data_IF_751813676842
#
_entry.id   IF_751813676842
#
_cell.length_a   1.000
_cell.length_b   1.000
_cell.length_c   1.000
_cell.angle_alpha   90.00
_cell.angle_beta   90.00
_cell.angle_gamma   90.00
#
_symmetry.space_group_name_H-M   'P 1'
#
loop_
_entity.id
_entity.type
_entity.pdbx_description
1 polymer ?
#
# COMPACT_ATOMS: atom_id res chain seq x y z
N UNK A 1 38.87 16.67 8.33
CA UNK A 1 37.71 16.89 8.71
C UNK A 1 37.03 15.53 9.35
N UNK A 2 37.11 14.74 10.45
CA UNK A 2 36.46 13.34 10.51
C UNK A 2 34.71 13.79 10.13
N UNK A 3 34.39 13.22 9.18
CA UNK A 3 32.76 13.27 9.12
C UNK A 3 32.43 12.67 10.52
N UNK A 4 31.65 13.02 11.35
CA UNK A 4 31.01 12.36 12.60
C UNK A 4 30.10 11.49 12.12
N UNK A 5 30.06 9.85 11.96
CA UNK A 5 29.22 9.41 11.99
C UNK A 5 28.05 9.66 12.42
N UNK A 6 26.95 9.76 11.75
CA UNK A 6 25.71 10.89 12.47
C UNK A 6 25.36 9.44 12.46
N UNK A 7 25.22 8.85 14.23
CA UNK A 7 24.45 8.15 14.47
C UNK A 7 23.02 7.77 14.31
N UNK A 8 22.37 6.92 13.33
CA UNK A 8 21.30 6.20 12.96
C UNK A 8 20.18 6.36 14.01
N UNK A 9 18.55 7.61 13.90
CA UNK A 9 18.07 7.70 14.83
C UNK A 9 17.07 6.55 15.45
N UNK A 10 16.93 5.86 16.69
CA UNK A 10 16.34 4.68 17.04
C UNK A 10 14.28 4.91 17.62
N UNK A 11 13.35 3.99 17.31
CA UNK A 11 12.24 4.49 17.35
C UNK A 11 11.73 3.06 17.62
N UNK A 12 10.38 3.12 18.53
CA UNK A 12 9.75 2.15 19.20
C UNK A 12 8.89 1.99 17.92
N UNK A 13 8.19 2.62 17.68
CA UNK A 13 7.17 2.95 17.01
C UNK A 13 7.36 2.55 15.37
N UNK A 14 6.21 2.78 14.18
CA UNK A 14 6.56 2.92 13.02
C UNK A 14 7.35 3.94 12.48
N UNK A 15 8.38 3.54 11.51
CA UNK A 15 9.49 3.80 11.17
C UNK A 15 9.26 5.49 10.50
N UNK A 16 8.05 4.67 9.48
CA UNK A 16 7.83 5.40 8.09
C UNK A 16 7.42 7.28 8.79
N UNK A 17 6.73 7.64 9.40
CA UNK A 17 6.61 9.02 9.69
C UNK A 17 7.56 9.78 10.47
N UNK A 18 8.46 9.25 10.65
CA UNK A 18 10.14 9.53 10.71
C UNK A 18 10.88 10.37 9.89
N UNK A 19 10.91 9.97 8.53
CA UNK A 19 11.12 10.32 7.36
C UNK A 19 10.96 11.32 7.07
N UNK A 20 11.60 12.70 7.04
CA UNK A 20 11.20 13.92 6.51
C UNK A 20 11.82 14.20 5.19
N UNK A 21 12.66 13.72 4.60
CA UNK A 21 13.49 13.71 3.71
C UNK A 21 14.31 13.58 2.76
N UNK A 22 14.30 13.07 1.76
CA UNK A 22 15.02 12.11 0.84
C UNK A 22 16.22 11.88 1.60
N UNK A 23 16.82 10.97 1.82
CA UNK A 23 18.05 10.35 2.74
C UNK A 23 18.06 9.90 4.00
N UNK A 24 16.69 10.81 4.63
CA UNK A 24 16.64 10.35 5.89
C UNK A 24 16.29 8.97 6.52
N UNK A 25 17.31 8.52 7.57
CA UNK A 25 16.98 7.01 7.89
C UNK A 25 16.89 7.09 9.28
N UNK A 26 15.82 5.71 9.64
CA UNK A 26 15.29 5.34 10.85
C UNK A 26 15.85 4.25 11.60
N UNK A 27 16.26 3.53 12.31
CA UNK A 27 15.73 2.22 12.76
C UNK A 27 14.50 1.88 13.82
N UNK A 28 13.89 1.03 13.25
CA UNK A 28 12.78 0.77 13.94
C UNK A 28 13.00 -0.68 14.99
N UNK A 29 12.92 -0.29 16.03
CA UNK A 29 13.68 -1.29 16.85
C UNK A 29 13.05 -2.43 17.32
N UNK A 30 14.60 -3.56 16.57
CA UNK A 30 13.65 -5.23 16.52
C UNK A 30 12.87 -5.55 15.09
N UNK A 31 12.69 -4.64 14.12
CA UNK A 31 12.66 -4.44 13.13
C UNK A 31 13.56 -4.43 11.72
N UNK A 32 14.09 -2.72 11.48
CA UNK A 32 15.34 -2.58 10.66
C UNK A 32 15.33 -1.42 10.50
N UNK A 33 16.12 -0.75 9.56
CA UNK A 33 16.37 0.24 8.93
C UNK A 33 15.69 0.53 7.66
N UNK A 34 14.61 1.85 8.13
CA UNK A 34 14.17 2.90 6.79
C UNK A 34 14.94 4.10 6.59
N UNK A 35 14.73 3.91 4.98
CA UNK A 35 15.72 4.59 4.31
C UNK A 35 14.71 5.41 2.95
N UNK A 36 14.58 6.77 3.54
CA UNK A 36 14.06 7.41 2.28
C UNK A 36 14.44 7.77 0.57
N UNK A 37 13.90 6.81 -0.02
CA UNK A 37 14.80 7.46 -1.29
C UNK A 37 13.97 8.39 -2.32
N UNK A 38 12.36 8.06 -2.58
CA UNK A 38 12.14 9.30 -3.24
C UNK A 38 10.61 10.06 -2.52
N UNK A 39 10.19 10.76 -2.76
CA UNK A 39 9.15 11.41 -2.14
C UNK A 39 8.19 12.09 -3.43
N UNK A 40 7.10 11.98 -3.23
CA UNK A 40 5.67 12.60 -4.56
C UNK A 40 5.06 13.09 -3.43
N UNK A 41 4.84 14.42 -3.25
CA UNK A 41 3.58 15.06 -3.02
C UNK A 41 2.59 15.88 -4.00
N UNK A 42 1.35 14.93 -3.24
CA UNK A 42 0.31 14.77 -4.81
C UNK A 42 -0.67 15.93 -4.13
N UNK A 43 -1.36 15.67 -2.64
CA UNK A 43 -2.44 16.52 -2.37
C UNK A 43 -3.36 16.65 -3.35
N UNK A 44 -4.01 15.59 -3.85
CA UNK A 44 -5.20 15.86 -4.94
C UNK A 44 -6.38 14.89 -4.25
N UNK A 45 -7.65 15.41 -4.29
CA UNK A 45 -8.90 14.69 -4.03
C UNK A 45 -9.49 14.20 -4.76
N UNK A 46 -10.47 13.26 -4.82
CA UNK A 46 -10.81 12.30 -5.84
C UNK A 46 -12.18 12.04 -5.45
N UNK A 47 -12.93 11.84 -5.90
CA UNK A 47 -14.15 11.85 -5.75
C UNK A 47 -15.68 11.06 -6.41
N UNK A 48 -15.94 10.05 -5.50
CA UNK A 48 -16.71 8.82 -6.04
C UNK A 48 -18.30 9.42 -5.35
N UNK A 49 -19.24 9.79 -6.07
CA UNK A 49 -20.54 10.59 -4.91
C UNK A 49 -19.66 11.11 -3.92
N UNK A 50 -20.98 10.86 -2.73
CA UNK A 50 -20.27 11.34 -1.76
C UNK A 50 -18.83 10.89 -0.85
N UNK A 51 -18.09 10.08 -1.11
CA UNK A 51 -16.91 9.46 -0.59
C UNK A 51 -15.94 10.64 -1.67
N UNK A 52 -15.29 11.04 -0.57
CA UNK A 52 -13.57 11.84 -0.90
C UNK A 52 -12.84 10.96 -0.35
N UNK A 53 -11.51 10.79 -1.70
CA UNK A 53 -10.23 10.03 -1.29
C UNK A 53 -9.56 11.33 -1.58
N UNK A 54 -8.94 11.26 -0.58
CA UNK A 54 -7.44 12.35 -0.50
C UNK A 54 -6.32 11.89 -0.63
N UNK A 55 -5.09 12.06 -0.95
CA UNK A 55 -4.09 10.97 -1.40
C UNK A 55 -3.20 12.69 -1.14
N UNK A 56 -2.60 12.36 -0.11
CA UNK A 56 -1.26 13.28 0.35
C UNK A 56 0.17 13.24 -0.11
N UNK A 57 0.78 11.65 -0.08
CA UNK A 57 2.13 11.77 -0.76
C UNK A 57 1.91 10.46 -1.00
N UNK A 58 3.32 10.12 -1.99
CA UNK A 58 3.32 8.65 -2.27
C UNK A 58 5.00 8.72 -2.08
N UNK A 59 5.80 7.38 -0.95
CA UNK A 59 6.92 7.33 -0.75
C UNK A 59 7.72 6.23 -1.44
N UNK A 60 8.87 6.36 -1.31
CA UNK A 60 9.73 4.93 -2.02
C UNK A 60 10.80 4.90 -0.86
N UNK A 61 10.90 3.69 0.08
CA UNK A 61 11.27 3.46 1.48
C UNK A 61 12.01 2.38 1.06
N UNK A 62 13.57 2.18 1.34
CA UNK A 62 14.48 0.89 1.58
C UNK A 62 14.56 0.35 3.07
N UNK A 63 14.08 -0.89 3.13
CA UNK A 63 14.38 -1.70 4.39
C UNK A 63 15.75 -2.02 4.62
N UNK A 64 16.62 -2.05 5.69
CA UNK A 64 17.69 -2.57 5.51
C UNK A 64 17.73 -3.33 6.72
N UNK A 65 18.68 -3.99 7.19
CA UNK A 65 19.26 -4.87 8.61
C UNK A 65 18.16 -5.16 9.42
N UNK A 66 16.70 -6.00 8.17
CA UNK A 66 15.93 -6.60 8.70
C UNK A 66 16.39 -7.85 9.93
N UNK A 67 16.04 -8.59 11.05
CA UNK A 67 15.81 -9.28 11.37
C UNK A 67 15.29 -10.51 10.49
N UNK A 68 15.62 -11.30 11.23
CA UNK A 68 14.85 -13.28 10.12
C UNK A 68 13.26 -12.78 10.09
N UNK A 69 12.87 -13.00 11.17
CA UNK A 69 11.29 -12.90 11.88
C UNK A 69 10.83 -11.72 10.96
N UNK A 70 11.11 -10.77 10.49
CA UNK A 70 10.91 -9.54 9.96
C UNK A 70 10.86 -9.74 8.25
N UNK A 71 11.80 -10.46 7.99
CA UNK A 71 11.45 -11.63 6.33
C UNK A 71 11.00 -11.84 6.32
N UNK A 72 10.70 -13.02 6.95
CA UNK A 72 9.77 -13.86 6.80
C UNK A 72 8.39 -13.44 6.89
N UNK A 73 7.67 -11.90 7.94
CA UNK A 73 6.38 -11.71 7.62
C UNK A 73 6.51 -11.08 6.50
N UNK A 74 7.12 -10.46 5.87
CA UNK A 74 7.04 -9.20 4.86
C UNK A 74 7.61 -10.08 3.58
N UNK A 75 7.82 -11.58 3.71
CA UNK A 75 7.89 -12.06 2.45
C UNK A 75 6.35 -12.93 2.11
N UNK A 76 5.76 -12.92 3.25
CA UNK A 76 4.04 -13.15 2.93
C UNK A 76 3.64 -12.09 2.16
N UNK A 77 3.51 -10.95 2.00
CA UNK A 77 3.10 -9.84 1.51
C UNK A 77 3.58 -9.63 -0.45
N UNK A 78 4.84 -10.77 -0.34
CA UNK A 78 4.97 -11.13 -1.86
C UNK A 78 4.87 -12.16 -2.76
N UNK A 79 4.70 -11.89 -4.10
CA UNK A 79 4.12 -13.22 -4.67
C UNK A 79 2.76 -13.12 -4.94
N UNK A 80 2.65 -14.54 -5.31
CA UNK A 80 0.65 -14.77 -5.21
C UNK A 80 0.39 -15.02 -3.78
N UNK A 81 -0.61 -14.21 -3.38
CA UNK A 81 -1.89 -14.68 -2.40
C UNK A 81 -2.60 -16.52 -2.94
N UNK A 82 -2.87 -16.89 -1.77
CA UNK A 82 -3.79 -18.38 -2.09
C UNK A 82 -4.88 -17.77 -2.81
N UNK A 83 -5.36 -16.98 -2.96
CA UNK A 83 -6.38 -16.14 -4.09
C UNK A 83 -5.99 -16.03 -5.03
N UNK A 84 -5.06 -15.27 -5.48
CA UNK A 84 -4.51 -15.08 -6.81
C UNK A 84 -4.47 -16.52 -7.64
N UNK A 85 -3.13 -17.13 -6.59
CA UNK A 85 -2.69 -18.51 -6.57
C UNK A 85 -3.84 -19.43 -7.46
N UNK A 86 -5.30 -19.69 -6.53
CA UNK A 86 -6.47 -20.20 -6.83
C UNK A 86 -7.18 -19.76 -8.36
N UNK A 87 -7.18 -18.44 -8.43
CA UNK A 87 -7.98 -17.92 -9.83
C UNK A 87 -7.22 -18.52 -10.49
N UNK A 88 -6.06 -18.68 -10.99
CA UNK A 88 -4.88 -19.20 -11.70
C UNK A 88 -5.11 -20.59 -12.38
N UNK A 89 -4.66 -21.52 -10.96
CA UNK A 89 -4.52 -22.47 -11.04
C UNK A 89 -5.90 -23.70 -10.91
N UNK A 90 -7.16 -23.23 -10.61
CA UNK A 90 -8.23 -23.75 -10.04
C UNK A 90 -9.09 -24.82 -10.97
N UNK A 91 -8.21 -24.18 -12.78
CA UNK A 91 -8.75 -25.01 -13.69
C UNK A 91 -7.74 -26.29 -14.00
N UNK A 92 -6.78 -26.26 -13.24
CA UNK A 92 -5.53 -27.22 -13.85
C UNK A 92 -5.60 -28.58 -13.20
N UNK A 93 -6.87 -28.72 -12.31
CA UNK A 93 -7.29 -29.94 -11.41
C UNK A 93 -5.95 -30.46 -10.30
N UNK A 94 -5.23 -29.67 -9.87
CA UNK A 94 -4.79 -29.21 -9.03
C UNK A 94 -5.85 -29.43 -7.51
N UNK A 95 -5.35 -30.20 -6.71
CA UNK A 95 -6.34 -29.60 -5.43
C UNK A 95 -5.60 -28.52 -4.62
N UNK A 96 -6.64 -28.24 -3.62
CA UNK A 96 -6.17 -27.00 -3.00
C UNK A 96 -4.98 -26.86 -1.93
N UNK A 97 -4.01 -28.08 -1.82
CA UNK A 97 -2.53 -28.04 -1.35
C UNK A 97 -1.74 -27.66 -2.40
N UNK A 98 -2.10 -28.56 -3.27
CA UNK A 98 -0.97 -28.19 -4.64
C UNK A 98 -1.10 -26.91 -5.18
N UNK A 99 -2.36 -25.80 -4.98
CA UNK A 99 -2.26 -24.62 -5.21
C UNK A 99 -1.78 -23.79 -4.27
N UNK A 100 -1.91 -24.11 -3.22
CA UNK A 100 -1.16 -23.80 -1.57
C UNK A 100 0.30 -23.32 -2.03
N UNK A 101 0.94 -24.60 -2.22
CA UNK A 101 2.54 -24.95 -2.66
C UNK A 101 2.42 -23.80 -3.98
N UNK A 102 1.81 -23.65 -5.19
CA UNK A 102 2.03 -22.67 -6.29
C UNK A 102 2.15 -21.21 -5.64
N UNK A 103 1.44 -20.85 -4.70
CA UNK A 103 1.45 -19.17 -3.83
C UNK A 103 2.85 -18.82 -3.25
N UNK A 104 2.99 -20.32 -2.31
CA UNK A 104 4.45 -20.14 -1.86
C UNK A 104 5.44 -20.32 -2.15
N UNK A 105 5.40 -21.09 -3.50
CA UNK A 105 6.60 -20.96 -4.24
C UNK A 105 6.86 -19.79 -5.09
N UNK A 106 5.53 -18.91 -5.51
CA UNK A 106 5.89 -17.80 -5.90
C UNK A 106 6.35 -16.35 -4.82
N UNK A 107 6.53 -16.61 -3.92
CA UNK A 107 6.95 -15.58 -3.16
C UNK A 107 8.57 -15.46 -3.21
N UNK A 108 9.38 -14.67 -3.14
CA UNK A 108 10.49 -13.97 -3.42
C UNK A 108 11.19 -13.58 -2.09
N UNK A 109 12.20 -14.60 -1.58
CA UNK A 109 12.74 -14.34 -0.04
C UNK A 109 13.58 -12.78 -0.53
N UNK A 110 13.90 -11.93 0.79
CA UNK A 110 14.45 -10.87 0.89
C UNK A 110 15.81 -11.47 1.82
N UNK A 111 16.55 -10.14 1.07
CA UNK A 111 18.01 -10.92 1.76
C UNK A 111 18.47 -9.72 2.41
N UNK A 112 19.56 -8.82 1.54
CA UNK A 112 20.04 -7.56 2.63
C UNK A 112 18.72 -6.73 2.95
N UNK A 113 18.35 -6.21 1.54
CA UNK A 113 17.11 -4.93 1.55
C UNK A 113 16.45 -5.34 0.49
N UNK A 114 15.25 -4.66 0.78
CA UNK A 114 13.79 -4.39 0.03
C UNK A 114 12.84 -3.53 0.07
N UNK A 115 12.54 -2.72 -1.08
CA UNK A 115 11.87 -1.73 -1.33
C UNK A 115 10.35 -1.33 -1.15
N UNK A 116 10.15 -0.82 -0.86
CA UNK A 116 8.53 -0.92 -0.85
C UNK A 116 7.90 1.01 -1.20
N UNK A 117 6.61 0.89 -1.74
CA UNK A 117 5.87 2.18 -2.28
C UNK A 117 4.83 2.08 -0.60
N UNK A 118 5.05 3.54 -0.58
CA UNK A 118 3.76 3.65 0.90
C UNK A 118 3.31 5.13 0.33
N UNK A 119 1.78 5.26 0.41
CA UNK A 119 0.71 5.78 0.21
C UNK A 119 0.37 6.40 1.33
N UNK A 120 0.74 7.89 1.61
CA UNK A 120 -0.39 8.40 2.77
C UNK A 120 -1.58 8.99 2.39
N UNK A 121 -2.66 8.77 2.64
CA UNK A 121 -4.50 9.33 2.21
C UNK A 121 -5.33 9.50 3.40
N UNK A 122 -6.30 10.32 2.84
CA UNK A 122 -7.64 9.99 3.65
C UNK A 122 -9.06 9.94 3.11
N UNK A 123 -10.10 9.53 3.75
CA UNK A 123 -11.01 9.29 2.64
C UNK A 123 -12.25 9.80 3.67
N UNK A 124 -13.29 10.47 3.25
CA UNK A 124 -14.20 11.14 3.53
C UNK A 124 -15.34 10.59 3.30
N UNK A 125 -16.92 10.52 4.31
CA UNK A 125 -18.03 10.57 3.92
C UNK A 125 -18.75 11.84 3.97
N UNK A 126 -19.05 12.55 2.64
CA UNK A 126 -19.80 13.61 3.00
C UNK A 126 -21.35 13.51 2.78
N UNK A 127 -21.60 12.32 2.45
CA UNK A 127 -23.51 11.47 2.83
C UNK A 127 -23.86 12.39 4.35
N UNK A 128 -25.29 12.47 4.27
CA UNK A 128 -26.09 12.54 5.60
C UNK A 128 -26.41 10.80 6.24
N UNK A 129 -25.95 9.62 5.36
CA UNK A 129 -25.89 8.16 5.42
C UNK A 129 -24.50 7.60 5.88
N UNK A 130 -24.46 6.19 6.51
CA UNK A 130 -23.42 5.52 6.51
C UNK A 130 -23.30 4.49 5.31
N UNK A 131 -21.88 4.66 4.73
CA UNK A 131 -21.74 3.99 3.59
C UNK A 131 -20.18 2.96 3.81
N UNK A 132 -20.88 1.84 2.99
CA UNK A 132 -19.71 0.98 2.21
C UNK A 132 -18.98 1.44 1.67
N UNK A 133 -17.69 1.05 1.79
CA UNK A 133 -16.55 1.38 0.83
C UNK A 133 -15.32 0.99 0.59
N UNK A 134 -14.65 0.71 -0.04
CA UNK A 134 -13.29 0.85 0.28
C UNK A 134 -11.93 1.52 -1.06
N UNK A 135 -11.61 2.29 -0.40
CA UNK A 135 -10.95 3.51 -1.27
C UNK A 135 -9.76 2.88 -2.16
N UNK A 136 -9.25 1.99 -1.94
CA UNK A 136 -8.38 1.47 -3.14
C UNK A 136 -8.33 -0.14 -2.73
N UNK A 137 -8.60 -0.58 -3.58
CA UNK A 137 -9.07 -1.85 -4.46
C UNK A 137 -7.89 -2.48 -5.17
N UNK A 138 -6.96 -2.11 -6.12
CA UNK A 138 -6.38 -2.25 -6.72
C UNK A 138 -5.40 -0.52 -6.94
N UNK A 139 -3.80 -0.83 -6.85
CA UNK A 139 -3.15 0.18 -6.93
C UNK A 139 -2.18 0.02 -8.11
N UNK A 140 -1.93 1.04 -9.59
CA UNK A 140 -0.81 1.03 -10.10
C UNK A 140 -0.09 1.57 -10.33
N UNK A 141 1.13 1.54 -10.23
CA UNK A 141 2.75 1.90 -10.44
C UNK A 141 3.36 2.42 -11.75
N UNK A 142 3.36 3.19 -12.50
CA UNK A 142 4.16 3.17 -13.62
C UNK A 142 3.61 2.53 -14.72
N UNK A 143 2.10 1.85 -14.33
CA UNK A 143 1.12 1.14 -16.08
C UNK A 143 0.82 -0.32 -15.92
N UNK A 144 2.65 -0.84 -15.18
CA UNK A 144 2.72 -2.38 -14.88
C UNK A 144 2.68 -2.74 -13.48
N UNK A 145 2.99 -2.08 -12.62
CA UNK A 145 3.06 -2.88 -11.50
C UNK A 145 1.65 -2.65 -10.32
N UNK A 146 1.28 -3.16 -10.36
CA UNK A 146 -0.05 -3.34 -10.06
C UNK A 146 -0.01 -4.38 -8.87
N UNK A 147 -0.88 -3.76 -7.43
CA UNK A 147 -1.03 -4.60 -6.51
C UNK A 147 -2.71 -4.61 -6.09
N UNK A 148 -3.08 -5.96 -5.59
CA UNK A 148 -4.32 -5.87 -4.97
C UNK A 148 -4.22 -5.55 -2.98
N UNK A 149 -4.26 -4.40 -2.87
CA UNK A 149 -4.23 -3.66 -1.66
C UNK A 149 -4.51 -4.55 -0.45
N UNK A 150 -6.04 -5.20 -0.29
CA UNK A 150 -6.10 -5.99 0.58
C UNK A 150 -5.14 -7.03 1.30
N UNK A 151 -4.69 -7.64 0.21
CA UNK A 151 -3.66 -8.80 0.41
C UNK A 151 -2.35 -8.48 0.30
N UNK A 152 -2.15 -7.39 -0.30
CA UNK A 152 -0.49 -6.87 -0.83
C UNK A 152 0.18 -5.89 0.51
N UNK A 153 -0.89 -5.62 1.26
CA UNK A 153 -0.56 -4.01 2.44
C UNK A 153 -0.22 -4.90 3.63
N UNK A 154 1.14 -4.47 3.77
CA UNK A 154 1.69 -5.43 4.84
C UNK A 154 1.82 -4.13 5.86
N UNK A 155 1.28 -2.31 5.85
CA UNK A 155 1.02 -1.88 6.72
C UNK A 155 -0.38 -2.07 7.24
N UNK A 156 0.09 -2.50 8.81
CA UNK A 156 -1.56 -2.29 9.33
C UNK A 156 -1.37 -1.30 10.13
N UNK A 157 -1.17 0.01 10.31
CA UNK A 157 -1.79 1.23 10.55
C UNK A 157 -2.82 2.25 10.11
N UNK A 158 -3.81 1.99 10.56
CA UNK A 158 -4.96 3.20 10.54
C UNK A 158 -6.54 2.45 10.15
N UNK A 159 -7.59 3.56 10.37
CA UNK A 159 -8.68 3.14 10.52
C UNK A 159 -9.43 2.70 8.87
N UNK A 160 -8.37 3.47 7.94
CA UNK A 160 -9.09 3.22 6.48
C UNK A 160 -8.85 1.22 5.96
N UNK A 161 -8.29 0.83 6.30
CA UNK A 161 -8.11 -0.43 6.09
C UNK A 161 -8.43 -1.62 7.49
N UNK A 162 -9.41 -1.46 7.74
CA UNK A 162 -10.27 -2.03 9.08
C UNK A 162 -10.78 -2.94 8.03
N UNK A 163 -9.73 -4.71 7.49
CA UNK A 163 -10.53 -5.21 6.60
C UNK A 163 -9.43 -5.55 6.05
N UNK A 164 -9.18 -7.14 6.17
CA UNK A 164 -8.16 -7.70 5.09
C UNK A 164 -8.89 -8.55 3.99
N UNK A 165 -10.13 -7.95 3.24
CA UNK A 165 -11.10 -8.73 2.37
C UNK A 165 -12.08 -7.60 2.19
N UNK A 166 -12.49 -7.40 0.74
CA UNK A 166 -14.29 -7.09 0.27
C UNK A 166 -14.71 -6.94 1.80
N UNK A 167 -14.98 -8.69 1.86
CA UNK A 167 -16.26 -8.51 3.28
C UNK A 167 -16.07 -8.33 4.86
N UNK A 168 -14.92 -7.21 4.80
CA UNK A 168 -14.19 -6.46 6.07
C UNK A 168 -14.86 -5.00 6.18
N UNK A 169 -15.32 -4.79 5.13
CA UNK A 169 -16.08 -3.20 5.11
C UNK A 169 -16.16 -2.69 6.12
N UNK A 170 -15.47 -1.63 6.55
CA UNK A 170 -16.35 -0.91 8.10
C UNK A 170 -17.01 0.82 7.12
N UNK A 171 -18.21 0.27 7.70
CA UNK A 171 -19.03 1.64 7.34
C UNK A 171 -18.51 2.74 7.58
N UNK A 172 -19.09 3.88 6.47
CA UNK A 172 -18.15 5.18 7.33
C UNK A 172 -19.40 5.89 7.57
N UNK A 173 -19.25 6.44 8.96
CA UNK A 173 -20.19 7.35 9.39
C UNK A 173 -20.43 8.37 8.45
N UNK A 174 -21.64 8.75 8.66
CA UNK A 174 -21.48 10.55 8.32
C UNK A 174 -20.76 11.18 8.69
N UNK A 175 -19.95 12.27 7.48
CA UNK A 175 -19.19 13.43 8.02
C UNK A 175 -17.87 12.94 8.44
N UNK A 176 -17.97 11.09 8.68
CA UNK A 176 -16.71 10.82 9.29
C UNK A 176 -15.34 10.80 8.33
N UNK A 177 -14.15 11.50 8.66
CA UNK A 177 -12.82 11.46 7.83
C UNK A 177 -12.02 10.15 8.35
N UNK A 178 -11.14 8.81 7.54
CA UNK A 178 -10.72 8.19 7.91
C UNK A 178 -9.13 8.56 7.89
N UNK A 179 -7.86 8.22 8.20
CA UNK A 179 -6.84 8.27 7.68
C UNK A 179 -6.05 6.73 7.70
N UNK A 180 -5.27 6.93 6.79
CA UNK A 180 -4.56 5.56 5.96
C UNK A 180 -3.08 5.73 5.57
N UNK A 181 -2.84 4.65 5.85
CA UNK A 181 -1.05 4.54 5.10
C UNK A 181 -1.28 2.84 4.45
N UNK A 182 -0.71 3.07 2.96
CA UNK A 182 -0.88 1.69 2.60
C UNK A 182 0.96 1.41 2.35
N UNK A 183 1.49 0.36 2.81
CA UNK A 183 2.73 0.10 2.54
C UNK A 183 2.71 -1.47 1.13
N UNK A 184 3.35 -1.51 0.07
CA UNK A 184 3.40 -2.40 -1.05
C UNK A 184 4.87 -2.47 -1.13
N UNK A 185 4.97 -3.61 -1.37
CA UNK A 185 6.48 -4.58 -1.40
C UNK A 185 6.78 -4.26 -2.55
N UNK A 186 7.79 -3.77 -3.25
CA UNK A 186 8.29 -3.97 -4.63
C UNK A 186 9.23 -5.00 -4.70
N UNK A 187 9.00 -6.04 -5.60
CA UNK A 187 9.53 -7.39 -5.46
C UNK A 187 10.94 -7.18 -6.47
N UNK A 188 12.27 -7.44 -5.74
CA UNK A 188 13.35 -6.88 -6.49
C UNK A 188 13.80 -7.73 -7.58
N UNK A 189 13.18 -8.18 -8.59
CA UNK A 189 12.78 -8.80 -10.20
C UNK A 189 11.99 -8.02 -10.83
N UNK A 190 11.62 -6.38 -10.42
CA UNK A 190 10.91 -5.58 -10.76
C UNK A 190 11.53 -4.33 -10.71
N UNK A 191 12.11 -4.02 -11.82
CA UNK A 191 12.63 -2.89 -11.92
C UNK A 191 11.87 -1.07 -12.14
N UNK A 192 12.52 -1.39 -10.58
CA UNK A 192 11.20 -0.11 -10.08
C UNK A 192 12.27 1.31 -10.01
N UNK A 193 12.76 2.04 -10.90
CA UNK A 193 14.00 2.73 -10.64
C UNK A 193 13.23 3.67 -10.29
N UNK A 194 11.94 4.90 -10.72
CA UNK A 194 11.56 6.22 -10.44
C UNK A 194 9.50 5.96 -10.53
N UNK A 195 9.02 6.93 -9.40
CA UNK A 195 7.92 6.88 -9.59
C UNK A 195 6.89 8.05 -10.82
N UNK A 196 6.83 7.17 -11.87
CA UNK A 196 6.36 8.43 -12.63
C UNK A 196 4.80 8.38 -13.35
N UNK A 197 4.12 7.46 -12.75
CA UNK A 197 2.34 7.32 -12.54
C UNK A 197 1.69 6.46 -11.52
N UNK A 198 0.96 6.97 -11.03
CA UNK A 198 -0.03 6.08 -10.13
C UNK A 198 -1.23 6.19 -10.81
N UNK A 199 -2.00 5.10 -10.37
CA UNK A 199 -3.28 4.90 -10.44
C UNK A 199 -3.98 4.09 -9.47
N UNK A 200 -5.33 3.66 -9.04
CA UNK A 200 -5.74 3.15 -8.50
C UNK A 200 -7.78 3.21 -8.46
N UNK A 201 -8.42 1.83 -8.07
CA UNK A 201 -9.32 1.65 -8.36
C UNK A 201 -9.83 1.49 -7.42
N UNK A 202 -11.01 1.73 -7.21
CA UNK A 202 -12.47 1.88 -5.80
C UNK A 202 -13.14 0.89 -5.76
N UNK A 203 -13.92 0.54 -4.61
CA UNK A 203 -14.85 -0.42 -4.48
C UNK A 203 -16.02 0.11 -4.96
N UNK A 204 -17.17 -0.14 -4.92
CA UNK A 204 -18.67 0.04 -4.72
C UNK A 204 -19.27 0.94 -3.63
N UNK A 205 -19.39 1.60 -3.59
CA UNK A 205 -20.36 2.07 -2.88
C UNK A 205 -22.11 1.39 -2.53
N UNK A 206 -22.00 1.21 -1.67
CA UNK A 206 -23.26 0.40 -1.14
C UNK A 206 -23.91 1.41 0.06
N UNK A 207 -25.13 1.34 0.78
CA UNK A 207 -25.75 2.03 1.92
C UNK A 207 -25.56 0.88 3.10
N UNK A 208 -25.06 1.72 4.23
CA UNK A 208 -24.34 0.84 5.16
C UNK A 208 -25.77 0.06 6.00
N UNK A 209 -27.15 0.23 5.69
CA UNK A 209 -27.72 -0.28 6.72
C UNK A 209 -28.26 -1.79 5.86
N UNK A 210 -28.64 -0.73 4.42
CA UNK A 210 -29.13 -2.49 3.43
C UNK A 210 -28.64 -3.08 2.92
N UNK A 211 -27.21 -2.37 2.64
CA UNK A 211 -26.12 -2.86 1.72
C UNK A 211 -26.47 -3.03 0.06
N UNK A 212 -27.74 -2.18 -0.36
CA UNK A 212 -27.89 -2.13 -1.41
C UNK A 212 -26.91 -1.38 -2.27
N UNK A 213 -26.44 -1.52 -3.26
CA UNK A 213 -25.83 -0.76 -4.45
C UNK A 213 -26.45 0.66 -4.75
N UNK A 214 -25.30 1.08 -4.58
CA UNK A 214 -25.79 2.95 -5.01
C UNK A 214 -24.82 3.60 -6.18
N UNK A 215 -23.43 3.14 -6.00
CA UNK A 215 -22.57 3.69 -6.82
C UNK A 215 -21.56 2.66 -7.53
N UNK A 216 -21.30 2.03 -8.67
CA UNK A 216 -20.36 1.63 -9.08
C UNK A 216 -18.98 2.22 -8.92
N UNK A 217 -17.83 1.13 -8.59
CA UNK A 217 -16.20 1.91 -8.45
C UNK A 217 -15.91 2.15 -10.12
N UNK A 218 -14.81 2.98 -9.25
CA UNK A 218 -13.73 3.52 -10.37
C UNK A 218 -12.95 3.23 -10.60
N UNK A 219 -11.86 3.75 -12.14
CA UNK A 219 -10.60 3.80 -11.56
C UNK A 219 -10.05 5.43 -12.03
N UNK A 220 -9.15 5.77 -10.80
CA UNK A 220 -8.59 7.34 -11.22
C UNK A 220 -6.78 7.23 -11.50
N UNK A 221 -6.55 7.86 -12.59
CA UNK A 221 -5.44 8.19 -13.00
C UNK A 221 -4.33 9.55 -12.77
N UNK A 222 -3.59 9.31 -12.13
CA UNK A 222 -2.49 10.35 -11.49
C UNK A 222 -1.56 10.26 -12.48
N UNK A 223 -1.05 11.44 -13.38
CA UNK A 223 0.22 11.55 -14.47
C UNK A 223 1.08 12.43 -12.92
N UNK A 224 2.15 11.63 -12.81
CA UNK A 224 3.21 12.46 -11.86
C UNK A 224 4.14 13.07 -12.52
N UNK A 225 4.37 14.56 -12.92
CA UNK A 225 5.05 15.08 -13.73
C UNK A 225 6.21 15.04 -13.09
N UNK A 226 7.73 15.02 -13.97
CA UNK A 226 8.38 15.51 -13.38
C UNK A 226 8.53 17.21 -13.65
N UNK A 227 9.19 17.75 -12.51
CA UNK A 227 9.11 19.41 -12.85
C UNK A 227 10.34 19.18 -13.50
N UNK A 228 9.63 19.96 -14.81
CA UNK A 228 10.77 20.32 -15.44
C UNK A 228 12.19 21.44 -15.05
N UNK A 229 13.51 20.58 -15.14
CA UNK A 229 14.35 21.83 -14.36
C UNK A 229 14.18 22.52 -15.30
N UNK A 230 13.93 24.26 -15.36
CA UNK A 230 14.11 24.86 -16.00
C UNK A 230 15.94 25.02 -16.53
N UNK A 231 16.12 25.30 -17.39
CA UNK A 231 17.25 25.39 -18.07
C UNK A 231 17.46 27.09 -18.03
#
# INVERSE_FOLDING_TARGET
>A
MEAKESKIPEVQEYGGPHLEKVGDKVCQKNWGTFTLLETRSINESFELAPMVITIKDIRRIQLSSLTDEVKDELKSYMGLSFEEAYSIYYKEDLSMEEIDQQAELSKTDIDEEVTYLEITYSVENKDSKELQFFSMENVTFNGDLTYDVPSKNFIHSGDTLIGTKKVSRSDYQPGETRKGTIGLLVDPEENFDRLDSFSFTTDDIADGESHELLVDGTSFEIPLKIPLKGK
#
